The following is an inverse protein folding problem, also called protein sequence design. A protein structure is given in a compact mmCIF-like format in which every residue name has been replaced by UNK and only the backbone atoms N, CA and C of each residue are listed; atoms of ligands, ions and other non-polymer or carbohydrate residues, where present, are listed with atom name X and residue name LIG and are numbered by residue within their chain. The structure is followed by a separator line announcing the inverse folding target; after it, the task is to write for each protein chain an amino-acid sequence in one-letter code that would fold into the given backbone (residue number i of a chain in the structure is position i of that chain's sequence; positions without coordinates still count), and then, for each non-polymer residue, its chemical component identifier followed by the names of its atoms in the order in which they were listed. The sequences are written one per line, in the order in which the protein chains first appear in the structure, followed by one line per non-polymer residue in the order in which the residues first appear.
data_IF_783500437015
#
_entry.id   IF_783500437015
#
_cell.length_a   1.000
_cell.length_b   1.000
_cell.length_c   1.000
_cell.angle_alpha   90.00
_cell.angle_beta   90.00
_cell.angle_gamma   90.00
#
_symmetry.space_group_name_H-M   'P 1'
#
loop_
_entity.id
_entity.type
_entity.pdbx_description
1 polymer ?
#
# COMPACT_ATOMS: atom_id res chain seq x y z
N UNK A 1 -2.41 4.23 12.15
CA UNK A 1 -1.11 4.21 12.49
C UNK A 1 0.02 3.52 11.56
N UNK A 2 1.21 4.01 11.50
CA UNK A 2 2.02 3.84 10.43
C UNK A 2 3.08 2.27 11.41
N UNK A 3 3.11 1.19 10.19
CA UNK A 3 3.73 0.03 10.32
C UNK A 3 5.56 0.51 9.68
N UNK A 4 6.57 -0.43 10.43
CA UNK A 4 7.99 -0.15 9.92
C UNK A 4 8.17 -1.43 9.99
N UNK A 5 8.93 -1.73 8.99
CA UNK A 5 9.90 -2.91 9.10
C UNK A 5 11.41 -2.36 8.80
N UNK A 6 12.23 -2.90 10.28
CA UNK A 6 13.84 -2.81 10.29
C UNK A 6 14.48 -3.73 9.42
N UNK A 7 15.45 -3.62 8.34
CA UNK A 7 16.35 -4.73 8.49
C UNK A 7 17.95 -4.13 8.65
N UNK A 8 18.60 -4.91 9.00
CA UNK A 8 19.68 -4.81 8.76
C UNK A 8 20.53 -6.34 8.12
N UNK A 9 21.30 -5.40 7.13
CA UNK A 9 22.03 -5.68 6.30
C UNK A 9 23.55 -5.54 5.96
N UNK A 10 24.58 -6.02 6.10
CA UNK A 10 25.68 -5.85 6.18
C UNK A 10 26.38 -4.40 6.88
N UNK A 11 25.99 -4.73 8.29
CA UNK A 11 25.53 -3.36 9.34
C UNK A 11 25.27 -2.25 8.96
N UNK A 12 24.46 -2.52 7.64
CA UNK A 12 23.26 -1.11 7.76
C UNK A 12 22.27 -1.31 7.67
N UNK A 13 21.48 -0.32 8.89
CA UNK A 13 19.92 -0.42 8.97
C UNK A 13 19.15 0.42 7.95
N UNK A 14 17.80 -0.24 7.57
CA UNK A 14 16.94 0.07 6.51
C UNK A 14 16.05 -0.18 7.12
N UNK A 15 14.86 0.61 6.89
CA UNK A 15 13.37 1.54 7.27
C UNK A 15 12.72 0.86 6.21
N UNK A 16 11.78 0.59 6.07
CA UNK A 16 11.04 0.02 5.25
C UNK A 16 9.09 0.75 5.22
N UNK A 17 8.72 1.07 4.83
CA UNK A 17 7.25 1.74 5.39
C UNK A 17 6.50 2.32 3.80
N UNK A 18 5.29 2.03 3.77
CA UNK A 18 4.85 2.39 3.22
C UNK A 18 3.58 3.58 3.90
N UNK A 19 3.32 4.52 2.37
CA UNK A 19 2.30 5.61 2.67
C UNK A 19 1.95 5.75 1.75
N UNK A 20 0.61 6.90 1.35
CA UNK A 20 0.01 6.85 0.42
C UNK A 20 0.89 7.45 -0.92
N UNK A 21 1.95 8.18 -1.12
CA UNK A 21 2.67 8.68 -2.33
C UNK A 21 3.55 6.96 -2.61
N UNK A 22 3.94 6.33 -2.32
CA UNK A 22 4.40 5.33 -1.92
C UNK A 22 3.48 4.25 -2.99
N UNK A 23 2.17 3.74 -2.01
CA UNK A 23 1.59 3.04 -2.77
C UNK A 23 0.72 3.47 -3.84
N UNK A 24 0.76 4.73 -4.52
CA UNK A 24 0.19 5.44 -5.30
C UNK A 24 1.21 4.93 -6.93
N UNK A 25 2.60 5.05 -6.12
CA UNK A 25 3.75 4.61 -7.27
C UNK A 25 3.55 3.09 -7.35
N UNK A 26 3.29 2.61 -6.98
CA UNK A 26 3.39 1.32 -6.69
C UNK A 26 2.30 0.48 -7.66
N UNK A 27 1.08 1.33 -7.43
CA UNK A 27 -0.18 0.64 -8.72
C UNK A 27 0.06 1.12 -9.92
N UNK A 28 1.16 2.20 -10.10
CA UNK A 28 1.25 3.32 -11.33
C UNK A 28 2.13 2.10 -12.41
N UNK A 29 3.09 1.49 -11.42
CA UNK A 29 4.13 0.55 -11.61
C UNK A 29 3.44 -0.70 -11.88
N UNK A 30 2.19 -1.36 -11.72
CA UNK A 30 1.54 -2.34 -12.05
C UNK A 30 1.47 -3.36 -11.11
N UNK A 31 1.49 -2.76 -9.41
CA UNK A 31 1.20 -3.37 -8.20
C UNK A 31 -0.14 -3.56 -8.50
N UNK A 32 -0.71 -4.85 -7.67
CA UNK A 32 -2.22 -5.19 -7.41
C UNK A 32 -2.02 -6.09 -6.52
N UNK A 33 -2.70 -5.69 -5.42
CA UNK A 33 -2.61 -6.40 -4.05
C UNK A 33 -3.70 -7.40 -4.30
N UNK A 34 -4.68 -7.63 -4.76
CA UNK A 34 -5.23 -9.14 -4.75
C UNK A 34 -4.53 -10.08 -5.71
N UNK A 35 -3.18 -9.52 -6.57
CA UNK A 35 -2.51 -10.79 -7.00
C UNK A 35 -1.31 -10.73 -6.52
N UNK A 36 -1.46 -10.71 -5.12
CA UNK A 36 0.06 -10.30 -4.69
C UNK A 36 0.85 -11.58 -4.23
N UNK A 37 0.10 -12.41 -4.32
CA UNK A 37 0.38 -14.17 -4.15
C UNK A 37 0.27 -14.98 -5.30
N UNK A 38 -0.54 -14.55 -6.31
CA UNK A 38 -1.03 -15.35 -7.77
C UNK A 38 -0.35 -15.06 -8.42
N UNK A 39 0.57 -13.61 -8.68
CA UNK A 39 1.50 -13.19 -9.35
C UNK A 39 2.45 -12.79 -8.68
N UNK A 40 3.54 -13.29 -8.09
CA UNK A 40 4.08 -12.99 -6.98
C UNK A 40 5.76 -12.41 -7.40
N UNK A 41 6.32 -12.45 -8.44
CA UNK A 41 6.91 -12.45 -9.29
C UNK A 41 7.41 -10.47 -9.43
N UNK A 42 6.02 -10.16 -9.86
CA UNK A 42 6.22 -8.61 -10.01
C UNK A 42 5.93 -7.93 -8.67
N UNK A 43 4.76 -8.75 -8.68
CA UNK A 43 4.23 -7.83 -7.12
C UNK A 43 5.26 -7.83 -5.94
N UNK A 44 5.54 -9.29 -6.01
CA UNK A 44 6.06 -8.91 -4.52
C UNK A 44 8.18 -7.98 -4.94
N UNK A 45 8.45 -8.05 -5.75
CA UNK A 45 9.62 -6.87 -6.48
C UNK A 45 8.80 -5.71 -6.47
N UNK A 46 7.83 -5.68 -6.80
CA UNK A 46 7.40 -3.65 -6.46
C UNK A 46 7.06 -3.74 -5.00
N UNK A 47 6.63 -4.45 -4.14
CA UNK A 47 6.35 -4.04 -2.90
C UNK A 47 7.87 -4.08 -2.43
N UNK A 48 8.47 -4.65 -2.58
CA UNK A 48 9.75 -4.79 -2.25
C UNK A 48 10.05 -3.63 -2.32
N UNK A 49 10.87 -3.74 -3.32
CA UNK A 49 11.64 -2.12 -3.81
C UNK A 49 10.80 -0.92 -3.14
N UNK A 50 9.78 -0.36 -3.68
CA UNK A 50 8.81 0.62 -2.84
C UNK A 50 8.93 1.02 -1.75
N UNK A 51 8.91 -0.09 -0.95
CA UNK A 51 9.00 0.00 0.54
C UNK A 51 10.39 0.90 1.26
N UNK A 52 11.42 0.73 0.43
CA UNK A 52 12.48 1.58 0.48
C UNK A 52 12.49 2.76 0.27
N UNK A 53 11.61 3.86 -0.70
CA UNK A 53 11.74 5.03 -1.42
C UNK A 53 11.21 5.89 -0.42
N UNK A 54 10.87 5.94 0.55
CA UNK A 54 10.22 6.68 1.91
C UNK A 54 11.49 7.01 2.85
N UNK A 55 12.44 6.47 2.59
CA UNK A 55 13.81 6.25 4.00
C UNK A 55 15.04 6.14 3.42
N UNK A 56 14.58 5.49 2.18
CA UNK A 56 16.14 5.10 1.11
C UNK A 56 15.62 5.47 0.20
N UNK A 57 15.14 6.91 -0.77
CA UNK A 57 15.26 7.04 -2.13
C UNK A 57 16.15 6.93 -2.65
N UNK A 58 17.64 6.92 -2.38
CA UNK A 58 18.77 6.59 -3.41
C UNK A 58 19.29 5.30 -3.75
N UNK A 59 18.62 4.16 -2.74
CA UNK A 59 19.13 2.97 -2.53
C UNK A 59 19.03 2.57 -4.15
N UNK A 60 20.34 1.83 -4.44
CA UNK A 60 20.01 1.42 -6.34
C UNK A 60 19.41 0.01 -6.03
N UNK A 61 18.50 -0.19 -7.35
CA UNK A 61 18.22 -1.33 -7.12
C UNK A 61 19.23 -2.76 -7.45
N UNK A 62 20.30 -2.42 -7.78
CA UNK A 62 20.80 -4.09 -7.40
C UNK A 62 21.58 -4.39 -6.13
N UNK A 63 21.13 -3.13 -5.25
CA UNK A 63 21.68 -3.40 -3.67
C UNK A 63 20.32 -3.83 -2.60
N UNK A 64 19.43 -3.42 -3.24
CA UNK A 64 18.06 -3.82 -2.76
C UNK A 64 17.90 -5.22 -2.91
N UNK A 65 18.04 -5.70 -4.54
CA UNK A 65 17.66 -7.14 -4.81
C UNK A 65 18.85 -7.92 -3.92
N UNK A 66 20.04 -7.43 -3.59
CA UNK A 66 20.97 -7.84 -3.00
C UNK A 66 20.14 -8.36 -1.30
N UNK A 67 20.01 -7.54 -1.01
CA UNK A 67 19.24 -7.40 0.40
C UNK A 67 17.91 -8.37 0.38
N UNK A 68 17.17 -8.64 -0.86
CA UNK A 68 16.51 -9.42 -0.64
C UNK A 68 16.69 -11.03 -0.82
N UNK A 69 17.51 -10.98 -1.48
CA UNK A 69 17.88 -12.64 -1.63
C UNK A 69 19.10 -13.01 -0.58
N UNK A 70 19.65 -12.27 0.30
CA UNK A 70 19.99 -12.44 1.50
C UNK A 70 19.14 -12.52 2.74
N UNK A 71 18.06 -12.52 2.69
CA UNK A 71 17.02 -12.46 3.77
C UNK A 71 16.78 -14.09 4.13
N UNK A 72 16.10 -14.03 5.07
CA UNK A 72 16.23 -15.31 5.89
C UNK A 72 14.69 -15.69 6.16
N UNK A 73 13.85 -15.97 6.20
CA UNK A 73 12.55 -16.08 6.59
C UNK A 73 11.62 -15.55 5.66
N UNK A 74 11.90 -15.48 4.74
CA UNK A 74 11.40 -14.57 3.10
C UNK A 74 9.72 -15.24 3.56
N UNK A 75 9.14 -16.26 3.44
CA UNK A 75 8.05 -16.79 3.50
C UNK A 75 7.16 -15.53 4.68
N UNK A 76 7.89 -15.01 6.03
CA UNK A 76 7.48 -14.25 7.16
C UNK A 76 7.82 -12.90 6.73
N UNK A 77 8.57 -12.88 5.70
CA UNK A 77 8.87 -11.50 5.84
C UNK A 77 8.17 -10.81 4.76
N UNK A 78 7.40 -11.52 3.44
CA UNK A 78 6.33 -11.41 2.39
C UNK A 78 5.32 -11.28 3.00
N UNK A 79 4.75 -12.06 4.23
CA UNK A 79 3.52 -12.18 4.65
C UNK A 79 3.73 -10.68 5.79
N UNK A 80 4.71 -10.24 5.92
CA UNK A 80 4.58 -8.68 6.97
C UNK A 80 4.61 -7.80 5.87
N UNK A 81 5.44 -7.91 4.82
CA UNK A 81 4.71 -6.82 4.11
C UNK A 81 3.39 -6.65 2.91
N UNK A 82 2.90 -8.00 2.94
CA UNK A 82 1.54 -7.35 2.52
C UNK A 82 0.36 -6.96 3.82
N UNK A 83 0.55 -7.42 5.08
CA UNK A 83 0.08 -7.03 6.09
C UNK A 83 0.05 -5.14 6.36
N UNK A 84 1.74 -5.05 6.22
CA UNK A 84 1.40 -3.37 5.81
C UNK A 84 0.38 -2.99 4.97
N UNK A 85 0.72 -3.88 3.83
CA UNK A 85 0.15 -2.97 2.75
C UNK A 85 -1.43 -3.32 2.79
N UNK A 86 -2.11 -4.10 3.23
CA UNK A 86 -3.40 -4.19 3.84
C UNK A 86 -3.89 -2.97 4.64
N UNK A 87 -3.09 -2.86 6.10
CA UNK A 87 -3.10 -1.92 6.48
C UNK A 87 -3.36 -0.73 5.94
N UNK A 88 -2.99 -0.25 5.12
CA UNK A 88 -2.73 1.17 4.62
C UNK A 88 -4.26 0.93 3.56
N UNK A 89 -4.49 0.16 2.75
CA UNK A 89 -5.65 -0.34 2.29
C UNK A 89 -6.94 -0.07 2.99
N UNK A 90 -6.89 -0.62 4.20
CA UNK A 90 -8.19 -0.60 5.20
C UNK A 90 -8.07 1.11 5.52
N UNK A 91 -7.01 1.41 5.90
CA UNK A 91 -7.10 3.50 6.46
C UNK A 91 -7.61 3.78 5.42
N UNK A 92 -7.74 3.63 4.33
CA UNK A 92 -8.49 4.69 3.23
C UNK A 92 -10.27 4.66 3.54
N UNK A 93 -10.22 3.70 4.08
CA UNK A 93 -11.39 3.35 4.49
C UNK A 93 -12.37 3.96 6.09
N UNK A 94 -11.27 4.11 6.92
CA UNK A 94 -11.12 4.47 7.86
C UNK A 94 -12.16 5.65 8.50
N UNK A 95 -13.00 5.30 9.05
CA UNK A 95 -13.09 6.88 9.51
C UNK A 95 -12.24 7.87 10.98
N UNK A 96 -12.93 9.01 10.79
CA UNK A 96 -12.23 9.70 12.00
C UNK A 96 -12.36 8.97 13.54
N UNK A 97 -10.91 8.98 14.49
CA UNK A 97 -11.41 8.64 15.72
C UNK A 97 -12.35 9.04 16.55
N UNK A 98 -12.71 10.46 16.03
CA UNK A 98 -13.73 11.49 16.86
C UNK A 98 -14.80 11.49 16.06
N UNK A 99 -15.25 10.37 15.23
CA UNK A 99 -16.33 10.56 14.36
C UNK A 99 -17.66 10.41 15.06
N UNK A 100 -18.51 10.84 15.35
CA UNK A 100 -19.89 10.51 16.21
C UNK A 100 -20.86 10.09 15.12
N UNK A 101 -20.67 9.56 14.22
CA UNK A 101 -21.24 9.07 13.13
C UNK A 101 -22.27 9.72 12.18
N UNK A 102 -21.80 11.12 11.96
CA UNK A 102 -22.82 12.19 11.30
C UNK A 102 -21.79 12.72 10.32
N UNK A 103 -21.82 12.53 8.79
CA UNK A 103 -21.52 12.73 8.02
C UNK A 103 -21.65 14.28 7.81
N UNK A 104 -20.29 14.66 7.13
CA UNK A 104 -20.81 16.23 6.45
C UNK A 104 -21.08 16.10 5.10
N UNK A 105 -21.05 15.04 3.95
CA UNK A 105 -21.31 15.29 3.04
C UNK A 105 -22.46 14.50 2.80
N UNK A 106 -22.44 14.50 1.44
CA UNK A 106 -24.31 13.75 0.87
C UNK A 106 -24.17 13.86 -0.29
N UNK A 107 -24.65 13.16 -1.20
CA UNK A 107 -25.42 12.96 -2.73
C UNK A 107 -25.96 13.46 -2.86
N UNK A 108 -25.69 14.71 -4.47
CA UNK A 108 -26.70 15.53 -4.51
C UNK A 108 -27.30 14.62 -5.89
N UNK A 109 -28.08 14.41 -6.16
CA UNK A 109 -28.92 13.78 -7.25
C UNK A 109 -29.30 15.17 -8.29
N UNK A 110 -28.15 15.41 -9.35
CA UNK A 110 -28.70 15.89 -10.44
C UNK A 110 -29.02 15.43 -11.44
N UNK A 111 -29.68 14.44 -11.28
CA UNK A 111 -30.42 13.56 -12.39
C UNK A 111 -31.75 14.26 -12.86
N UNK A 112 -32.20 14.66 -13.99
CA UNK A 112 -33.83 15.31 -13.74
C UNK A 112 -34.67 14.05 -13.54
N UNK A 113 -35.39 14.86 -12.82
CA UNK A 113 -36.77 14.04 -11.87
C UNK A 113 -38.05 13.88 -12.77
N UNK A 114 -38.42 12.94 -13.74
CA UNK A 114 -39.70 13.48 -14.99
C UNK A 114 -40.45 12.33 -14.35
N UNK A 115 -40.38 12.94 -14.61
CA UNK A 115 -40.19 11.75 -14.18
C UNK A 115 -40.78 11.17 -13.45
N UNK A 116 -40.75 11.81 -13.17
CA UNK A 116 -40.79 11.26 -12.63
C UNK A 116 -41.85 10.59 -12.59
N UNK A 117 -41.85 11.04 -12.86
CA UNK A 117 -42.37 10.69 -13.18
C UNK A 117 -42.82 10.27 -13.88
N UNK A 118 -42.90 9.92 -14.48
CA UNK A 118 -43.12 9.82 -14.08
C UNK A 118 -42.98 9.43 -15.22
N UNK A 119 -42.73 9.46 -14.81
CA UNK A 119 -43.19 9.25 -14.94
C UNK A 119 -42.77 8.70 -14.34
N UNK A 120 -43.57 8.94 -15.24
CA UNK A 120 -43.62 8.94 -14.87
C UNK A 120 -43.98 8.69 -14.88
#
# INVERSE_FOLDING_TARGET
MNNQIKITHDGVEYILEYDRTVIKMMENAGFNYEEFLTKPTINIELAFTAAFIKHHPKLKQVEIEKIYNDLPDKTNFVAALGKMISDFYDSLLADPEDNSGKANWEVVDLTPKKKEKSQG
#
